data_IF_360037250598
#
_entry.id   IF_360037250598
#
_cell.length_a   1.000
_cell.length_b   1.000
_cell.length_c   1.000
_cell.angle_alpha   90.00
_cell.angle_beta   90.00
_cell.angle_gamma   90.00
#
_symmetry.space_group_name_H-M   'P 1'
#
loop_
_entity.id
_entity.type
_entity.pdbx_description
1 polymer ?
#
# COMPACT_ATOMS: atom_id res chain seq x y z
N UNK A 1 20.80 6.48 -1.55
CA UNK A 1 21.84 5.13 -1.21
C UNK A 1 21.44 4.73 -2.56
N UNK A 2 21.95 3.81 -3.30
CA UNK A 2 21.26 2.88 -3.86
C UNK A 2 21.99 1.06 -3.61
N UNK A 3 21.08 0.43 -3.64
CA UNK A 3 21.16 -0.89 -3.22
C UNK A 3 20.64 -2.05 -4.43
N UNK A 4 21.46 -3.08 -4.67
CA UNK A 4 21.79 -3.59 -5.86
C UNK A 4 21.14 -4.84 -5.80
N UNK A 5 19.71 -5.55 -6.07
CA UNK A 5 18.60 -6.36 -5.83
C UNK A 5 18.57 -6.94 -7.22
N UNK A 6 19.09 -8.51 -7.30
CA UNK A 6 19.01 -9.59 -7.88
C UNK A 6 17.97 -10.51 -8.12
N UNK A 7 17.38 -10.32 -9.26
CA UNK A 7 15.92 -11.15 -9.27
C UNK A 7 16.40 -12.33 -10.48
N UNK A 8 15.75 -13.43 -10.37
CA UNK A 8 15.38 -14.48 -11.69
C UNK A 8 14.22 -14.03 -12.20
N UNK A 9 13.72 -13.64 -13.61
CA UNK A 9 12.53 -13.39 -13.43
C UNK A 9 12.31 -14.91 -15.39
N UNK A 10 11.38 -15.14 -15.10
CA UNK A 10 10.51 -16.37 -15.99
C UNK A 10 10.71 -16.00 -17.41
N UNK A 11 10.85 -16.52 -17.95
CA UNK A 11 10.90 -17.08 -19.71
C UNK A 11 10.23 -15.49 -20.18
N UNK A 12 8.86 -15.18 -19.86
CA UNK A 12 7.59 -14.84 -20.42
C UNK A 12 7.68 -13.63 -19.92
N UNK A 13 8.37 -13.12 -18.54
CA UNK A 13 8.50 -12.34 -17.78
C UNK A 13 9.93 -11.38 -17.93
N UNK A 14 10.62 -11.47 -18.53
CA UNK A 14 11.93 -11.75 -19.49
C UNK A 14 11.83 -10.81 -20.67
N UNK A 15 11.22 -11.59 -21.51
CA UNK A 15 10.96 -11.32 -22.72
C UNK A 15 9.66 -9.65 -22.40
N UNK A 16 8.96 -10.00 -21.77
CA UNK A 16 8.14 -8.82 -21.58
C UNK A 16 9.15 -7.63 -21.45
N UNK A 17 9.52 -7.39 -20.41
CA UNK A 17 10.32 -6.52 -20.23
C UNK A 17 11.60 -5.99 -21.37
N UNK A 18 12.13 -6.91 -21.97
CA UNK A 18 12.67 -6.52 -23.41
C UNK A 18 11.86 -5.93 -25.02
N UNK A 19 10.28 -5.98 -24.16
CA UNK A 19 9.98 -5.39 -25.48
C UNK A 19 9.30 -3.98 -24.68
N UNK A 20 9.42 -3.50 -23.41
CA UNK A 20 9.60 -2.43 -22.70
C UNK A 20 11.09 -1.43 -22.84
N UNK A 21 11.42 -2.08 -22.99
CA UNK A 21 13.13 -1.43 -22.91
C UNK A 21 13.70 -1.27 -24.20
N UNK A 22 14.10 -0.35 -24.60
CA UNK A 22 15.35 -0.57 -25.96
C UNK A 22 14.34 0.72 -27.17
N UNK A 23 14.90 0.92 -28.44
CA UNK A 23 14.76 2.02 -29.59
C UNK A 23 13.09 2.04 -29.82
N UNK A 24 12.13 0.66 -29.40
CA UNK A 24 10.82 1.20 -29.60
C UNK A 24 9.82 0.78 -28.12
N UNK A 25 10.72 0.69 -27.09
CA UNK A 25 10.06 0.74 -25.75
C UNK A 25 10.21 2.25 -25.24
N UNK A 26 9.60 2.54 -23.59
CA UNK A 26 9.15 3.81 -23.14
C UNK A 26 10.76 3.73 -21.84
N UNK A 27 11.10 2.66 -21.80
CA UNK A 27 12.37 2.87 -20.99
C UNK A 27 13.79 2.47 -21.91
N UNK A 28 14.86 3.24 -21.58
CA UNK A 28 16.01 2.19 -21.91
C UNK A 28 16.87 1.40 -21.00
N UNK A 29 16.46 1.27 -20.07
CA UNK A 29 17.13 0.38 -18.90
C UNK A 29 16.13 -0.75 -18.40
N UNK A 30 16.32 -2.24 -18.40
CA UNK A 30 15.40 -2.76 -17.72
C UNK A 30 15.31 -2.58 -16.18
N UNK A 31 16.24 -1.86 -15.31
CA UNK A 31 16.23 -1.42 -14.10
C UNK A 31 15.43 -0.28 -13.81
N UNK A 32 15.33 0.24 -14.72
CA UNK A 32 14.33 2.02 -14.81
C UNK A 32 13.06 1.16 -14.91
N UNK A 33 12.68 0.30 -16.02
CA UNK A 33 11.06 -0.29 -15.98
C UNK A 33 10.74 -0.80 -14.76
N UNK A 34 11.97 -1.55 -14.18
CA UNK A 34 11.32 -2.74 -13.05
C UNK A 34 11.36 -1.49 -11.17
N UNK A 35 12.05 -0.13 -11.44
CA UNK A 35 11.90 0.37 -10.24
C UNK A 35 10.47 1.39 -10.86
N UNK A 36 10.64 1.73 -11.66
CA UNK A 36 9.30 2.49 -12.05
C UNK A 36 7.82 1.59 -11.73
N UNK A 37 7.81 0.00 -12.13
CA UNK A 37 7.16 -0.92 -11.91
C UNK A 37 6.58 -1.18 -10.47
N UNK A 38 7.63 -1.27 -9.35
CA UNK A 38 7.62 -1.18 -8.23
C UNK A 38 7.03 0.24 -6.91
N UNK A 39 7.61 1.24 -8.14
CA UNK A 39 6.53 2.00 -7.48
C UNK A 39 5.42 2.52 -7.89
N UNK A 40 4.73 2.12 -8.82
CA UNK A 40 3.30 1.64 -8.93
C UNK A 40 2.82 0.99 -8.00
N UNK A 41 3.33 -0.17 -7.90
CA UNK A 41 2.99 -1.46 -6.50
C UNK A 41 2.59 -0.82 -5.45
N UNK A 42 3.74 -0.38 -5.02
CA UNK A 42 3.63 0.73 -3.76
C UNK A 42 2.56 1.99 -3.59
N UNK A 43 2.64 2.40 -4.51
CA UNK A 43 1.06 3.69 -4.61
C UNK A 43 0.26 2.76 -4.34
N UNK A 44 -0.11 1.86 -5.72
CA UNK A 44 -1.64 1.05 -5.57
C UNK A 44 -1.63 0.47 -4.03
N UNK A 45 -0.90 0.04 -3.62
CA UNK A 45 -1.16 -0.66 -2.72
C UNK A 45 -1.21 0.35 -1.60
N UNK A 46 -0.55 1.55 -1.42
CA UNK A 46 -1.11 2.30 -0.20
C UNK A 46 -2.20 3.20 -0.44
N UNK A 47 -3.13 3.31 -1.75
CA UNK A 47 -4.09 3.74 -2.15
C UNK A 47 -4.91 3.25 -1.40
N UNK A 48 -4.84 1.70 -1.55
CA UNK A 48 -5.98 0.32 -1.47
C UNK A 48 -5.71 0.53 0.21
N UNK A 49 -4.81 0.87 0.90
CA UNK A 49 -4.69 1.10 2.46
C UNK A 49 -5.67 1.89 3.00
N UNK A 50 -5.34 3.13 2.32
CA UNK A 50 -6.31 4.47 2.64
C UNK A 50 -7.65 4.26 2.23
N UNK A 51 -8.05 3.86 1.07
CA UNK A 51 -9.73 3.72 0.84
C UNK A 51 -10.31 2.09 1.56
N UNK A 52 -9.73 1.41 2.23
CA UNK A 52 -10.06 0.23 2.99
C UNK A 52 -10.08 1.13 4.37
N UNK A 53 -9.34 1.62 4.77
CA UNK A 53 -9.46 2.62 6.00
C UNK A 53 -10.75 3.08 6.15
N UNK A 54 -11.12 4.18 4.81
CA UNK A 54 -12.08 5.25 4.89
C UNK A 54 -13.20 4.21 4.79
N UNK A 55 -13.05 3.29 4.59
CA UNK A 55 -14.86 2.47 4.36
C UNK A 55 -14.69 1.58 5.93
N UNK A 56 -13.61 1.07 6.39
CA UNK A 56 -13.82 0.51 7.89
C UNK A 56 -14.64 1.83 8.58
N UNK A 57 -13.73 3.13 8.79
CA UNK A 57 -14.47 3.79 9.52
C UNK A 57 -16.00 4.25 9.33
N UNK A 58 -16.28 4.67 8.06
CA UNK A 58 -17.81 4.54 7.75
C UNK A 58 -18.46 3.24 7.95
N UNK A 59 -18.01 2.43 8.44
CA UNK A 59 -18.58 0.81 8.97
C UNK A 59 -19.02 1.16 10.29
N UNK A 60 -17.70 1.89 10.88
CA UNK A 60 -17.91 2.29 12.58
C UNK A 60 -18.86 3.03 12.60
N UNK A 61 -18.64 4.09 12.09
CA UNK A 61 -19.93 5.28 12.01
C UNK A 61 -21.09 5.05 11.99
N UNK A 62 -21.27 4.17 11.00
CA UNK A 62 -22.91 3.34 10.49
C UNK A 62 -23.46 2.25 11.89
N UNK A 63 -22.05 1.85 12.40
CA UNK A 63 -22.96 1.16 13.66
C UNK A 63 -22.62 1.80 15.09
N UNK A 64 -22.36 2.59 14.94
CA UNK A 64 -22.41 3.65 16.06
C UNK A 64 -20.89 3.57 17.27
N UNK A 65 -20.13 3.16 16.25
CA UNK A 65 -18.82 2.43 17.26
C UNK A 65 -17.51 3.68 16.92
N UNK A 66 -17.97 4.60 18.19
CA UNK A 66 -17.25 6.29 18.14
C UNK A 66 -16.66 6.58 19.26
N UNK A 67 -16.29 6.87 19.57
CA UNK A 67 -15.66 8.24 20.84
C UNK A 67 -15.26 8.97 20.57
N UNK A 68 -15.07 10.45 21.59
CA UNK A 68 -14.59 11.37 21.26
C UNK A 68 -13.03 11.29 21.94
N UNK A 69 -12.63 12.03 20.78
CA UNK A 69 -10.80 12.05 21.28
C UNK A 69 -10.30 13.04 21.84
N UNK A 70 -9.56 12.07 23.04
CA UNK A 70 -9.15 12.92 24.22
C UNK A 70 -7.97 14.09 23.60
N UNK A 71 -7.54 14.53 22.43
CA UNK A 71 -6.37 14.73 21.63
C UNK A 71 -4.96 14.53 21.93
N UNK A 72 -4.99 13.11 22.09
CA UNK A 72 -3.63 12.51 22.53
C UNK A 72 -3.50 11.04 21.53
N UNK A 73 -3.10 10.87 20.99
CA UNK A 73 -3.28 9.99 19.98
C UNK A 73 -2.40 8.63 20.58
N UNK A 74 -1.94 8.18 21.45
CA UNK A 74 -1.42 7.33 21.95
C UNK A 74 -2.65 6.70 23.30
N UNK A 75 -3.03 7.74 23.51
CA UNK A 75 -3.99 7.88 24.41
C UNK A 75 -5.90 7.17 23.34
N UNK A 76 -5.77 7.62 22.65
CA UNK A 76 -6.99 7.37 21.82
C UNK A 76 -6.69 5.91 21.38
N UNK A 77 -5.53 5.49 21.20
CA UNK A 77 -5.45 4.25 20.50
C UNK A 77 -5.94 3.28 21.47
N UNK A 78 -5.16 3.69 22.37
CA UNK A 78 -5.51 2.42 24.03
C UNK A 78 -6.98 2.58 24.34
N UNK A 79 -7.66 3.57 24.14
CA UNK A 79 -9.16 3.41 23.76
C UNK A 79 -10.01 2.57 22.98
N UNK A 80 -9.73 3.25 21.96
CA UNK A 80 -10.03 2.19 20.94
C UNK A 80 -9.51 0.82 21.00
N UNK A 81 -8.79 0.15 21.61
CA UNK A 81 -8.71 -1.37 21.51
C UNK A 81 -9.17 -2.06 22.71
N UNK A 82 -9.32 -1.27 23.85
CA UNK A 82 -9.79 -1.52 24.85
C UNK A 82 -11.82 -1.76 24.46
N UNK A 83 -12.12 -0.77 23.83
CA UNK A 83 -13.55 -0.77 23.22
C UNK A 83 -13.90 -2.01 21.95
N UNK A 84 -12.83 -2.27 21.28
CA UNK A 84 -12.78 -3.51 20.52
C UNK A 84 -12.64 -4.67 21.12
N UNK A 85 -11.84 -4.82 21.82
CA UNK A 85 -12.01 -6.09 22.99
C UNK A 85 -13.29 -6.39 24.09
N UNK A 86 -13.57 -5.15 24.27
CA UNK A 86 -15.29 -5.23 25.30
C UNK A 86 -16.16 -5.51 24.30
N UNK A 87 -16.28 -5.25 22.37
CA UNK A 87 -17.41 -5.23 21.69
C UNK A 87 -18.11 -4.61 21.16
N UNK A 88 -17.53 -3.33 21.81
CA UNK A 88 -18.33 -2.10 21.75
C UNK A 88 -19.25 -1.48 22.76
N UNK A 89 -19.57 -2.31 24.12
CA UNK A 89 -20.55 -2.17 24.93
C UNK A 89 -20.36 -1.05 25.68
#
# INVERSE_FOLDING_TARGET
MSERINARLSRPLAEFVGRMVGETGLYETPSEYIRDLIRRDMERREDQLVQDAILAGYRDLAAGRLFESSGDFETDMAMLARKEADGWQ
#
